data_IF_818972890140
#
_entry.id   IF_818972890140
#
_cell.length_a   1.000
_cell.length_b   1.000
_cell.length_c   1.000
_cell.angle_alpha   90.00
_cell.angle_beta   90.00
_cell.angle_gamma   90.00
#
_symmetry.space_group_name_H-M   'P 1'
#
loop_
_entity.id
_entity.type
_entity.pdbx_description
1 polymer ?
#
# COMPACT_ATOMS: atom_id res chain seq x y z
N UNK A 1 6.21 12.04 15.32
CA UNK A 1 5.79 10.71 15.33
C UNK A 1 6.70 9.93 14.57
N UNK A 2 7.68 9.02 14.21
CA UNK A 2 8.00 8.36 13.07
C UNK A 2 6.36 7.36 12.08
N UNK A 3 6.52 7.96 11.18
CA UNK A 3 5.56 7.08 10.20
C UNK A 3 6.26 6.52 9.20
N UNK A 4 5.84 4.82 8.84
CA UNK A 4 6.27 4.07 7.90
C UNK A 4 5.25 3.94 6.87
N UNK A 5 5.57 4.17 5.47
CA UNK A 5 4.44 3.26 4.32
C UNK A 5 5.46 1.87 4.34
N UNK A 6 4.41 1.13 4.30
CA UNK A 6 4.85 -0.52 3.91
C UNK A 6 3.94 -0.34 2.79
N UNK A 7 4.73 -1.04 1.82
CA UNK A 7 4.18 -1.91 0.65
C UNK A 7 4.39 -3.62 0.27
N UNK A 8 3.09 -4.80 0.51
CA UNK A 8 3.21 -5.86 0.58
C UNK A 8 3.35 -5.61 -0.81
N UNK A 9 3.85 -6.88 -1.80
CA UNK A 9 3.62 -7.02 -3.21
C UNK A 9 4.62 -8.58 -3.40
N UNK A 10 4.58 -8.80 -4.51
CA UNK A 10 5.45 -9.75 -5.46
C UNK A 10 5.75 -9.40 -6.25
N UNK A 11 7.05 -10.06 -7.12
CA UNK A 11 7.69 -10.15 -8.47
C UNK A 11 6.50 -10.08 -10.20
N UNK A 12 5.36 -10.87 -9.95
CA UNK A 12 4.26 -10.91 -10.52
C UNK A 12 3.58 -10.04 -10.34
N UNK A 13 2.97 -9.44 -8.64
CA UNK A 13 1.72 -8.39 -9.22
C UNK A 13 1.86 -7.46 -9.96
N UNK A 14 0.66 -6.90 -10.55
CA UNK A 14 0.64 -6.37 -11.52
C UNK A 14 0.37 -4.87 -10.92
N UNK A 15 1.25 -3.71 -11.74
CA UNK A 15 1.66 -2.48 -11.06
C UNK A 15 2.50 -2.27 -9.97
N UNK A 16 3.21 -3.06 -9.35
CA UNK A 16 3.81 -3.25 -8.10
C UNK A 16 5.16 -2.06 -8.38
N UNK A 17 5.75 -2.22 -9.30
CA UNK A 17 6.96 -0.97 -9.54
C UNK A 17 6.76 0.26 -9.31
N UNK A 18 5.29 0.63 -10.25
CA UNK A 18 4.78 1.78 -10.20
C UNK A 18 4.09 2.29 -8.77
N UNK A 19 3.05 1.28 -8.38
CA UNK A 19 2.83 1.76 -6.76
C UNK A 19 4.36 1.93 -5.89
N UNK A 20 5.29 0.88 -5.97
CA UNK A 20 6.33 1.24 -5.70
C UNK A 20 6.59 2.37 -5.39
N UNK A 21 6.80 3.32 -6.66
CA UNK A 21 7.63 4.43 -6.64
C UNK A 21 6.87 5.88 -6.29
N UNK A 22 5.12 5.11 -6.15
CA UNK A 22 4.86 6.61 -5.64
C UNK A 22 4.78 6.22 -4.46
N UNK A 23 4.81 5.27 -3.69
CA UNK A 23 4.70 4.85 -2.34
C UNK A 23 6.01 5.72 -1.74
N UNK A 24 6.97 5.33 -2.17
CA UNK A 24 8.47 6.28 -2.35
C UNK A 24 8.62 7.63 -2.21
N UNK A 25 7.97 8.28 -3.30
CA UNK A 25 7.78 9.74 -3.21
C UNK A 25 7.10 9.90 -2.24
N UNK A 26 5.58 9.65 -1.95
CA UNK A 26 4.73 10.47 -1.01
C UNK A 26 5.53 10.36 0.45
N UNK A 27 6.33 9.05 0.95
CA UNK A 27 6.83 8.79 1.89
C UNK A 27 8.35 10.00 2.33
N UNK A 28 8.52 9.95 1.33
CA UNK A 28 10.18 10.81 1.28
C UNK A 28 9.32 12.61 1.37
N UNK A 29 8.20 12.67 0.64
CA UNK A 29 7.55 14.43 1.18
C UNK A 29 7.15 14.15 2.35
N UNK A 30 6.66 12.77 3.13
CA UNK A 30 6.07 12.99 4.34
C UNK A 30 7.22 13.51 5.25
N UNK A 31 8.44 13.27 4.93
CA UNK A 31 9.63 12.44 6.16
C UNK A 31 9.03 11.47 6.39
N UNK A 32 8.33 10.05 6.29
CA UNK A 32 8.35 9.33 6.85
C UNK A 32 9.28 8.01 5.75
N UNK A 33 9.47 6.82 6.50
CA UNK A 33 10.51 5.98 6.44
C UNK A 33 9.31 4.84 5.03
N UNK A 34 9.81 4.75 4.66
CA UNK A 34 9.31 3.62 3.09
C UNK A 34 10.14 1.80 3.32
N UNK A 35 9.45 1.25 3.24
CA UNK A 35 9.82 -0.41 3.11
C UNK A 35 8.91 -1.43 2.48
N UNK A 36 9.36 -2.20 1.31
CA UNK A 36 8.66 -3.03 0.38
C UNK A 36 9.15 -4.71 1.30
N UNK A 37 8.22 -5.12 1.27
CA UNK A 37 8.03 -6.68 1.77
C UNK A 37 7.15 -7.99 0.43
N UNK A 38 8.17 -8.20 0.19
CA UNK A 38 8.44 -9.41 -0.97
C UNK A 38 7.15 -10.69 -0.41
N UNK A 39 6.21 -11.37 -0.89
CA UNK A 39 5.79 -12.27 -0.50
C UNK A 39 5.55 -12.88 1.04
N UNK A 40 5.75 -11.49 1.86
CA UNK A 40 4.93 -11.57 3.03
C UNK A 40 3.25 -12.12 3.63
N UNK A 41 3.02 -13.06 2.89
CA UNK A 41 1.32 -13.65 3.66
C UNK A 41 1.43 -13.13 4.90
N UNK A 42 2.16 -13.48 6.00
CA UNK A 42 1.72 -13.30 7.53
C UNK A 42 1.43 -11.94 7.77
N UNK A 43 2.14 -10.97 6.82
CA UNK A 43 1.38 -9.80 7.22
C UNK A 43 0.47 -9.37 6.54
N UNK A 44 0.08 -10.04 5.40
CA UNK A 44 -1.16 -9.68 4.45
C UNK A 44 -2.58 -10.42 5.57
N UNK A 45 -2.18 -11.52 6.12
CA UNK A 45 -2.95 -12.19 7.23
C UNK A 45 -3.39 -11.60 8.13
N UNK A 46 -2.56 -10.88 8.89
CA UNK A 46 -2.54 -10.22 10.00
C UNK A 46 -3.27 -8.80 9.94
N UNK A 47 -2.85 -7.85 9.05
CA UNK A 47 -2.97 -6.67 8.73
C UNK A 47 -3.48 -6.18 7.37
N UNK A 48 -3.70 -6.86 5.91
CA UNK A 48 -3.89 -6.90 5.15
C UNK A 48 -5.42 -7.11 4.94
N UNK A 49 -6.36 -6.99 3.60
CA UNK A 49 -7.66 -7.73 3.41
C UNK A 49 -7.38 -8.73 2.63
N UNK A 50 -7.93 -10.16 3.26
CA UNK A 50 -8.40 -11.17 2.65
C UNK A 50 -9.57 -11.43 2.60
N UNK A 51 -9.67 -12.35 1.77
CA UNK A 51 -10.95 -12.80 0.96
C UNK A 51 -11.51 -13.81 2.18
N UNK A 52 -12.75 -14.75 1.92
CA UNK A 52 -12.96 -15.67 2.94
C UNK A 52 -12.87 -16.41 2.99
N UNK A 53 -11.21 -16.98 2.12
CA UNK A 53 -10.86 -18.14 2.07
C UNK A 53 -9.53 -18.21 2.43
N UNK A 54 -8.63 -16.70 2.96
CA UNK A 54 -8.00 -16.08 3.07
C UNK A 54 -6.73 -15.94 2.16
N UNK A 55 -7.44 -15.91 0.84
CA UNK A 55 -6.69 -15.14 0.12
C UNK A 55 -6.24 -13.86 0.01
N UNK A 56 -5.20 -13.63 -0.06
CA UNK A 56 -4.87 -11.51 -0.41
C UNK A 56 -4.41 -11.47 -1.66
N UNK A 57 -5.08 -10.27 -1.83
CA UNK A 57 -4.13 -9.76 -2.89
C UNK A 57 -3.78 -8.87 -3.02
N UNK A 58 -2.49 -8.54 -4.25
CA UNK A 58 -1.54 -7.89 -3.96
C UNK A 58 -1.46 -7.10 -5.33
N UNK A 59 -0.82 -5.85 -5.23
CA UNK A 59 0.13 -5.50 -4.18
C UNK A 59 -1.29 -4.83 -3.04
N UNK A 60 -0.66 -4.92 -1.97
CA UNK A 60 -1.38 -3.93 -0.82
C UNK A 60 -0.77 -2.77 0.05
N UNK A 61 -0.77 -1.67 0.45
CA UNK A 61 -0.04 -0.68 1.23
C UNK A 61 -0.78 -0.53 2.27
N UNK A 62 0.07 -0.31 3.62
CA UNK A 62 -0.20 0.37 4.60
C UNK A 62 1.00 1.37 5.37
N UNK A 63 0.01 2.29 6.35
CA UNK A 63 0.79 2.75 7.01
C UNK A 63 0.87 2.48 8.75
N UNK A 64 2.01 2.30 8.96
CA UNK A 64 2.97 2.43 10.21
C UNK A 64 2.82 3.29 11.32
N UNK A 65 2.05 3.44 12.24
CA UNK A 65 2.43 4.76 13.16
C UNK A 65 2.07 4.28 14.07
N UNK A 66 3.21 4.55 15.58
CA UNK A 66 2.83 3.91 17.21
C UNK A 66 2.67 2.99 17.21
N UNK A 67 2.94 1.37 16.49
CA UNK A 67 2.56 0.63 16.85
C UNK A 67 1.16 -0.03 16.41
N UNK A 68 0.30 1.20 15.42
CA UNK A 68 -0.52 1.01 15.10
C UNK A 68 -0.48 0.74 13.27
N UNK A 69 -0.80 -0.62 13.02
CA UNK A 69 -1.19 -0.68 11.62
C UNK A 69 -2.57 -0.24 10.67
N UNK A 70 -2.27 0.89 9.87
CA UNK A 70 -3.35 1.01 9.20
C UNK A 70 -3.75 0.62 7.27
N UNK A 71 -4.32 -0.23 7.14
CA UNK A 71 -4.67 -0.65 5.72
C UNK A 71 -5.10 0.19 5.05
N UNK A 72 -4.62 0.61 3.83
CA UNK A 72 -4.59 2.13 2.80
C UNK A 72 -5.34 1.77 1.61
N UNK A 73 -4.57 0.39 0.64
CA UNK A 73 -5.41 0.25 -0.61
C UNK A 73 -4.93 -1.71 -0.73
N UNK A 74 -5.65 -2.07 -1.05
CA UNK A 74 -6.19 -3.52 -1.49
C UNK A 74 -5.36 -3.86 -2.95
N UNK A 75 -5.55 -2.76 -3.52
CA UNK A 75 -5.35 -3.01 -5.15
C UNK A 75 -5.25 -1.01 -5.59
N UNK A 76 -4.69 -0.96 -6.68
CA UNK A 76 -4.97 -0.07 -7.48
C UNK A 76 -6.20 0.34 -7.54
N UNK A 77 -6.55 1.69 -7.95
CA UNK A 77 -8.24 2.07 -7.59
C UNK A 77 -8.45 2.03 -9.33
N UNK A 78 -9.74 1.60 -9.97
CA UNK A 78 -10.31 2.11 -11.09
C UNK A 78 -10.73 3.48 -11.47
N UNK A 79 -10.43 3.83 -12.22
CA UNK A 79 -11.43 5.58 -13.22
C UNK A 79 -12.88 4.93 -13.86
N UNK A 80 -13.71 5.64 -13.84
CA UNK A 80 -15.17 5.91 -14.32
C UNK A 80 -15.01 4.90 -15.71
N UNK A 81 -13.59 4.95 -16.19
CA UNK A 81 -13.88 3.96 -17.38
C UNK A 81 -13.03 2.02 -17.39
N UNK A 82 -12.54 1.84 -15.95
CA UNK A 82 -12.34 0.55 -15.62
C UNK A 82 -10.89 0.72 -16.08
N UNK A 83 -10.17 1.69 -15.68
CA UNK A 83 -8.77 1.75 -16.22
C UNK A 83 -8.01 1.86 -14.59
N UNK A 84 -6.46 1.43 -14.82
CA UNK A 84 -5.99 1.85 -13.18
C UNK A 84 -5.60 3.36 -13.53
N UNK A 85 -6.39 4.14 -11.86
CA UNK A 85 -6.10 5.42 -11.47
C UNK A 85 -5.29 5.41 -10.50
N UNK A 86 -4.13 5.82 -11.18
CA UNK A 86 -2.32 5.99 -10.14
C UNK A 86 -2.85 7.20 -9.33
N UNK A 87 -3.71 8.37 -9.86
CA UNK A 87 -3.34 9.71 -9.25
C UNK A 87 -4.53 9.70 -8.09
N UNK A 88 -5.86 8.53 -7.82
CA UNK A 88 -6.73 7.97 -6.36
C UNK A 88 -5.64 7.61 -5.93
N UNK A 89 -4.80 6.56 -6.01
CA UNK A 89 -3.78 5.81 -5.15
C UNK A 89 -2.67 6.59 -4.73
N UNK A 90 -2.25 7.74 -5.64
CA UNK A 90 -1.31 8.63 -5.03
C UNK A 90 -2.16 9.30 -4.41
N UNK A 91 -3.48 9.50 -4.12
CA UNK A 91 -4.10 10.72 -3.16
C UNK A 91 -4.30 10.42 -1.96
N UNK A 92 -4.67 8.87 -2.14
CA UNK A 92 -4.96 8.00 -0.69
C UNK A 92 -3.75 8.03 0.12
N UNK A 93 -2.45 7.52 -0.05
CA UNK A 93 -1.51 7.14 0.38
C UNK A 93 -0.78 8.88 1.18
N UNK A 94 -1.08 9.82 0.37
CA UNK A 94 -0.73 11.04 0.63
C UNK A 94 -1.47 11.57 1.73
N UNK A 95 -2.55 11.37 1.95
CA UNK A 95 -4.22 11.97 2.78
C UNK A 95 -4.07 10.75 4.11
N UNK A 96 -3.44 9.42 3.59
CA UNK A 96 -3.16 8.70 4.80
C UNK A 96 -1.29 9.31 5.60
N UNK A 97 -0.48 9.59 5.18
CA UNK A 97 0.19 10.16 5.32
C UNK A 97 0.00 11.03 6.59
N UNK A 98 -1.02 12.13 5.94
CA UNK A 98 -0.75 13.58 6.58
C UNK A 98 -1.53 13.94 7.73
N UNK A 99 -2.15 12.19 7.89
CA UNK A 99 -3.22 12.48 9.66
C UNK A 99 -2.34 11.56 9.89
#
# INVERSE_FOLDING_TARGET
MAKKLVLVTTDWAPFSGKLARICEEEAAKAGAEFEIRKDDWVYLTKHGEVDELGGADVPQVFVEEEGTVRHILTRVPLDERGKPNFEEARRKIAEALSG
#
